data_IF_984498056434
#
_entry.id   IF_984498056434
#
_cell.length_a   1.000
_cell.length_b   1.000
_cell.length_c   1.000
_cell.angle_alpha   90.00
_cell.angle_beta   90.00
_cell.angle_gamma   90.00
#
_symmetry.space_group_name_H-M   'P 1'
#
loop_
_entity.id
_entity.type
_entity.pdbx_description
1 polymer ?
#
# COMPACT_ATOMS: atom_id res chain seq x y z
N UNK A 1 30.01 3.67 -8.66
CA UNK A 1 28.95 5.22 -8.65
C UNK A 1 28.17 4.86 -9.52
N UNK A 2 26.91 4.24 -9.44
CA UNK A 2 25.70 4.08 -9.53
C UNK A 2 25.13 5.04 -9.21
N UNK A 3 24.70 5.80 -10.04
CA UNK A 3 23.48 7.46 -10.13
C UNK A 3 22.02 6.07 -9.93
N UNK A 4 21.62 6.20 -8.80
CA UNK A 4 20.02 6.14 -8.02
C UNK A 4 19.37 7.18 -8.67
N UNK A 5 19.48 6.80 -10.16
CA UNK A 5 17.98 8.11 -10.37
C UNK A 5 16.96 7.27 -10.18
N UNK A 6 16.23 8.85 -9.08
CA UNK A 6 15.24 8.03 -8.90
C UNK A 6 14.10 7.78 -9.83
N UNK A 7 13.78 6.71 -10.52
CA UNK A 7 12.60 6.32 -11.90
C UNK A 7 11.57 7.61 -11.03
N UNK A 8 11.03 8.23 -12.13
CA UNK A 8 10.21 9.57 -11.71
C UNK A 8 9.40 8.71 -12.75
N UNK A 9 8.51 8.18 -12.47
CA UNK A 9 7.18 7.38 -13.49
C UNK A 9 6.40 8.43 -14.09
N UNK A 10 6.25 8.78 -15.05
CA UNK A 10 5.61 9.77 -15.90
C UNK A 10 5.12 8.78 -16.64
N UNK A 11 3.19 9.24 -16.48
CA UNK A 11 2.30 8.03 -17.10
C UNK A 11 1.47 8.84 -17.84
N UNK A 12 1.71 10.15 -18.38
CA UNK A 12 0.90 11.01 -19.48
C UNK A 12 1.32 9.84 -21.06
N UNK A 13 -0.28 9.94 -21.61
CA UNK A 13 0.01 9.53 -22.74
C UNK A 13 0.15 7.49 -22.74
N UNK A 14 0.33 7.43 -21.66
CA UNK A 14 0.32 5.44 -22.02
C UNK A 14 -1.09 5.30 -22.10
N UNK A 15 -1.35 4.16 -22.50
CA UNK A 15 -2.68 3.48 -23.04
C UNK A 15 -3.60 2.99 -22.12
N UNK A 16 -4.66 2.28 -21.90
CA UNK A 16 -5.28 1.79 -20.71
C UNK A 16 -4.95 0.53 -20.69
N UNK A 17 -4.16 -0.66 -19.93
CA UNK A 17 -4.08 -1.73 -20.31
C UNK A 17 -5.04 -2.49 -20.04
N UNK A 18 -5.83 -3.57 -21.33
CA UNK A 18 -6.50 -4.70 -21.06
C UNK A 18 -6.28 -5.66 -20.19
N UNK A 19 -7.18 -6.19 -19.16
CA UNK A 19 -6.59 -7.00 -18.37
C UNK A 19 -7.16 -8.57 -18.18
N UNK A 20 -6.75 -9.25 -19.03
CA UNK A 20 -7.21 -11.04 -19.08
C UNK A 20 -7.15 -11.38 -17.10
N UNK A 21 -8.30 -11.61 -16.80
CA UNK A 21 -8.58 -12.28 -15.80
C UNK A 21 -9.03 -13.56 -15.33
N UNK A 22 -7.76 -14.64 -15.04
CA UNK A 22 -7.85 -16.00 -14.86
C UNK A 22 -9.41 -16.35 -13.86
N UNK A 23 -9.77 -17.46 -14.66
CA UNK A 23 -10.79 -18.26 -13.79
C UNK A 23 -9.93 -19.84 -12.85
N UNK A 24 -9.36 -19.03 -11.41
CA UNK A 24 -8.64 -20.29 -10.68
C UNK A 24 -9.60 -20.79 -9.52
N UNK A 25 -10.81 -21.74 -9.90
CA UNK A 25 -11.54 -22.21 -8.78
C UNK A 25 -10.69 -22.97 -7.38
N UNK A 26 -9.30 -23.25 -7.86
CA UNK A 26 -9.04 -24.43 -6.73
C UNK A 26 -8.30 -22.91 -5.75
N UNK A 27 -7.99 -22.15 -5.97
CA UNK A 27 -7.20 -21.20 -5.72
C UNK A 27 -8.62 -19.79 -5.36
N UNK A 28 -9.63 -20.44 -5.24
CA UNK A 28 -10.92 -19.31 -4.68
C UNK A 28 -11.30 -19.34 -3.37
N UNK A 29 -11.35 -18.41 -2.43
CA UNK A 29 -11.95 -18.71 -0.97
C UNK A 29 -13.02 -17.52 -0.72
N UNK A 30 -13.63 -17.02 -1.80
CA UNK A 30 -14.82 -16.29 -1.43
C UNK A 30 -16.16 -17.36 -1.50
N UNK A 31 -17.43 -16.61 -0.37
CA UNK A 31 -18.71 -17.04 -0.94
C UNK A 31 -19.31 -17.06 -2.34
N UNK A 32 -18.90 -15.53 -2.95
CA UNK A 32 -19.36 -14.93 -4.79
C UNK A 32 -18.68 -15.47 -5.39
N UNK A 33 -19.25 -16.26 -6.50
CA UNK A 33 -18.06 -16.49 -7.43
C UNK A 33 -17.52 -15.48 -8.04
N UNK A 34 -16.68 -15.58 -9.05
CA UNK A 34 -15.89 -14.99 -10.10
C UNK A 34 -16.52 -14.73 -10.72
N UNK A 35 -17.07 -14.84 -11.64
CA UNK A 35 -18.51 -14.46 -12.49
C UNK A 35 -19.69 -13.83 -12.07
N UNK A 36 -19.79 -13.48 -10.62
CA UNK A 36 -20.78 -12.61 -10.11
C UNK A 36 -20.52 -11.69 -9.47
N UNK A 37 -18.94 -11.65 -9.11
CA UNK A 37 -18.34 -10.20 -8.20
C UNK A 37 -18.15 -9.02 -9.11
N UNK A 38 -18.39 -8.96 -10.19
CA UNK A 38 -18.46 -7.54 -11.45
C UNK A 38 -20.04 -7.11 -10.76
N UNK A 39 -21.18 -7.35 -10.34
CA UNK A 39 -22.66 -7.02 -10.17
C UNK A 39 -22.43 -7.37 -7.93
N UNK A 40 -21.19 -7.12 -8.14
CA UNK A 40 -21.79 -7.07 -6.27
C UNK A 40 -21.23 -5.37 -6.35
N UNK A 41 -22.55 -4.90 -5.50
CA UNK A 41 -22.50 -3.86 -4.93
C UNK A 41 -21.23 -3.18 -4.20
N UNK A 42 -21.13 -1.93 -4.12
CA UNK A 42 -19.69 -1.48 -3.23
C UNK A 42 -19.83 -1.66 -2.00
N UNK A 43 -21.59 -1.36 -1.34
CA UNK A 43 -22.00 -1.36 0.01
C UNK A 43 -21.59 -2.79 0.86
N UNK A 44 -21.49 -3.68 -0.35
CA UNK A 44 -21.54 -5.45 -0.08
C UNK A 44 -19.77 -5.25 0.85
N UNK A 45 -20.15 -5.67 2.41
CA UNK A 45 -18.65 -5.88 2.98
C UNK A 45 -17.55 -6.55 2.68
N UNK A 46 -17.90 -7.67 1.31
CA UNK A 46 -16.89 -8.73 0.97
C UNK A 46 -15.87 -7.35 0.44
N UNK A 47 -15.92 -6.16 -0.20
CA UNK A 47 -15.37 -5.64 -0.79
C UNK A 47 -14.50 -4.69 -0.51
N UNK A 48 -15.00 -3.87 0.26
CA UNK A 48 -14.23 -2.73 1.07
C UNK A 48 -14.59 -2.79 2.76
N UNK A 49 -15.21 -4.18 3.14
CA UNK A 49 -15.45 -4.13 4.92
C UNK A 49 -16.97 -3.08 4.76
N UNK A 50 -17.91 -3.00 6.41
CA UNK A 50 -18.63 -2.57 6.30
C UNK A 50 -18.39 -1.14 6.39
N UNK A 51 -19.46 -0.67 5.48
CA UNK A 51 -20.07 1.34 5.36
C UNK A 51 -19.76 1.47 7.28
N UNK A 52 -18.97 2.78 7.44
CA UNK A 52 -19.05 3.23 9.22
C UNK A 52 -20.07 4.02 8.93
N UNK A 53 -20.81 4.09 10.32
CA UNK A 53 -22.34 4.53 10.85
C UNK A 53 -21.80 6.37 11.34
N UNK A 54 -20.58 6.22 11.43
CA UNK A 54 -19.57 7.15 12.31
C UNK A 54 -18.45 7.77 11.69
N UNK A 55 -17.96 8.69 10.97
CA UNK A 55 -16.74 9.03 11.00
C UNK A 55 -17.12 9.78 9.49
N UNK A 56 -15.89 9.72 8.25
CA UNK A 56 -16.48 10.58 7.27
C UNK A 56 -17.17 9.87 6.31
N UNK A 57 -17.75 10.31 5.59
CA UNK A 57 -18.75 10.47 4.98
C UNK A 57 -18.78 8.95 3.79
N UNK A 58 -17.55 8.02 3.37
CA UNK A 58 -17.33 7.35 2.63
C UNK A 58 -16.03 6.48 3.28
N UNK A 59 -15.95 6.56 4.69
CA UNK A 59 -15.17 6.36 5.02
C UNK A 59 -15.94 4.33 4.95
N UNK A 60 -15.33 3.11 5.03
CA UNK A 60 -15.34 1.66 5.32
C UNK A 60 -14.31 1.47 6.27
N UNK A 61 -14.96 0.41 7.03
CA UNK A 61 -14.08 -0.37 7.98
C UNK A 61 -12.82 -1.38 6.67
N UNK A 62 -11.94 -0.97 5.81
CA UNK A 62 -11.26 -1.44 5.29
C UNK A 62 -10.28 -2.16 5.93
N UNK A 63 -10.17 -3.60 5.86
CA UNK A 63 -9.45 -3.93 6.43
C UNK A 63 -7.80 -4.33 5.74
N UNK A 64 -6.81 -4.48 6.22
CA UNK A 64 -5.64 -4.35 5.60
C UNK A 64 -4.90 -5.00 4.67
N UNK A 65 -5.80 -5.81 5.13
CA UNK A 65 -5.84 -7.62 3.95
C UNK A 65 -6.43 -7.49 2.02
N UNK A 66 -7.29 -6.46 2.29
CA UNK A 66 -8.26 -6.41 1.29
C UNK A 66 -7.67 -6.07 -0.06
N UNK A 67 -6.72 -5.71 -0.29
CA UNK A 67 -6.17 -5.50 -1.39
C UNK A 67 -6.25 -6.26 -3.06
N UNK A 68 -6.31 -7.59 -2.86
CA UNK A 68 -6.84 -8.41 -3.86
C UNK A 68 -7.94 -8.60 -3.90
N UNK A 69 -8.61 -8.11 -3.11
CA UNK A 69 -10.46 -8.49 -3.79
C UNK A 69 -11.04 -6.79 -3.73
N UNK A 70 -10.45 -5.78 -3.79
CA UNK A 70 -10.93 -4.51 -3.91
C UNK A 70 -10.49 -4.89 -5.84
N UNK A 71 -8.40 -4.84 -5.91
CA UNK A 71 -8.25 -4.79 -7.22
C UNK A 71 -9.02 -5.60 -7.94
N UNK A 72 -9.59 -7.23 -7.74
CA UNK A 72 -10.15 -7.92 -8.40
C UNK A 72 -11.39 -7.08 -8.57
N UNK A 73 -12.37 -6.76 -8.07
CA UNK A 73 -13.97 -6.59 -7.79
C UNK A 73 -13.62 -5.41 -9.15
N UNK A 74 -12.86 -4.34 -8.91
CA UNK A 74 -11.97 -2.91 -9.84
C UNK A 74 -11.95 -3.27 -11.04
N UNK A 75 -11.25 -4.02 -11.49
CA UNK A 75 -10.85 -4.96 -12.22
C UNK A 75 -11.96 -5.57 -13.57
N UNK A 76 -12.54 -6.47 -12.40
CA UNK A 76 -14.06 -6.72 -13.39
C UNK A 76 -15.31 -5.60 -13.82
N UNK A 77 -15.31 -5.02 -13.07
CA UNK A 77 -16.38 -3.76 -13.31
C UNK A 77 -15.40 -2.50 -14.28
N UNK A 78 -14.63 -2.56 -14.91
CA UNK A 78 -13.57 -2.01 -15.62
C UNK A 78 -13.81 -2.43 -16.82
N UNK A 79 -14.18 -1.65 -18.37
CA UNK A 79 -14.48 -1.70 -19.54
C UNK A 79 -13.02 -2.04 -20.17
N UNK A 80 -11.92 -2.38 -19.25
CA UNK A 80 -10.50 -2.78 -19.69
C UNK A 80 -10.76 -4.43 -19.14
N UNK A 81 -11.93 -5.06 -18.71
CA UNK A 81 -11.68 -6.00 -18.66
C UNK A 81 -12.12 -7.35 -20.02
N UNK A 82 -11.02 -8.17 -20.17
CA UNK A 82 -11.41 -8.43 -21.66
C UNK A 82 -11.35 -10.20 -20.93
N UNK A 83 -12.30 -11.10 -21.78
CA UNK A 83 -12.16 -12.07 -21.41
C UNK A 83 -11.09 -13.31 -22.75
N UNK A 84 -10.78 -12.48 -23.79
CA UNK A 84 -9.79 -12.41 -24.61
C UNK A 84 -8.82 -12.92 -24.25
N UNK A 85 -8.24 -13.63 -24.31
CA UNK A 85 -6.42 -13.21 -24.11
C UNK A 85 -5.61 -12.55 -25.01
N UNK A 86 -6.11 -12.67 -26.38
CA UNK A 86 -5.25 -12.07 -27.75
C UNK A 86 -5.45 -10.34 -27.30
N UNK A 87 -6.50 -9.98 -26.97
CA UNK A 87 -6.31 -8.46 -26.27
C UNK A 87 -5.48 -8.16 -25.32
N UNK A 88 -5.17 -8.90 -24.20
CA UNK A 88 -4.71 -8.58 -23.33
C UNK A 88 -3.53 -8.01 -22.76
N UNK A 89 -2.94 -7.14 -22.23
CA UNK A 89 -1.95 -6.29 -22.29
C UNK A 89 -1.74 -7.31 -20.85
N UNK A 90 -1.99 -7.16 -20.05
CA UNK A 90 -1.58 -7.97 -18.72
C UNK A 90 -2.44 -9.29 -18.08
N UNK A 91 -2.19 -9.99 -17.51
CA UNK A 91 -3.08 -11.53 -16.75
C UNK A 91 -2.55 -11.36 -15.33
N UNK A 92 -4.12 -11.10 -14.84
CA UNK A 92 -4.10 -10.96 -13.67
C UNK A 92 -4.51 -12.60 -13.18
N UNK A 93 -4.49 -13.01 -12.07
CA UNK A 93 -4.66 -14.20 -11.31
C UNK A 93 -4.55 -13.96 -9.65
N UNK A 94 -6.27 -14.47 -9.78
CA UNK A 94 -6.75 -13.69 -8.41
C UNK A 94 -6.57 -14.96 -7.68
N UNK A 95 -5.75 -14.83 -6.72
CA UNK A 95 -5.10 -16.09 -6.22
C UNK A 95 -5.49 -15.57 -4.69
N UNK A 96 -6.96 -16.60 -3.77
CA UNK A 96 -7.42 -16.23 -2.53
C UNK A 96 -7.57 -14.75 -2.24
N UNK A 97 -8.73 -14.26 -3.15
CA UNK A 97 -8.77 -13.18 -2.99
C UNK A 97 -9.46 -12.83 -1.91
N UNK A 98 -10.06 -13.20 -0.28
CA UNK A 98 -10.46 -12.81 0.58
C UNK A 98 -9.13 -12.47 2.06
N UNK A 99 -10.14 -11.80 2.54
CA UNK A 99 -8.90 -11.10 3.68
C UNK A 99 -8.71 -12.02 4.64
N UNK A 100 -7.97 -12.35 5.13
CA UNK A 100 -6.51 -13.53 5.96
C UNK A 100 -6.66 -14.05 7.16
N UNK A 101 -7.24 -15.31 7.50
CA UNK A 101 -6.98 -15.61 9.03
C UNK A 101 -5.84 -16.71 8.97
N UNK A 102 -4.93 -16.02 10.03
CA UNK A 102 -3.73 -16.51 9.50
C UNK A 102 -3.39 -17.75 10.08
N UNK A 103 -3.70 -18.63 10.98
CA UNK A 103 -3.24 -20.33 10.85
C UNK A 103 -4.00 -21.38 9.88
N UNK A 104 -5.63 -21.02 9.64
CA UNK A 104 -5.96 -21.81 8.36
C UNK A 104 -5.58 -21.64 7.51
N UNK A 105 -5.26 -20.50 6.74
CA UNK A 105 -5.14 -19.83 5.89
C UNK A 105 -3.39 -20.27 5.40
N UNK A 106 -2.66 -19.82 6.08
CA UNK A 106 -0.90 -20.15 6.12
C UNK A 106 -1.23 -22.09 5.72
N UNK A 107 -2.23 -22.73 6.65
CA UNK A 107 -2.05 -24.32 6.60
C UNK A 107 -2.60 -24.25 5.02
N UNK A 108 -3.60 -23.63 4.11
CA UNK A 108 -3.51 -24.13 3.07
C UNK A 108 -2.84 -23.78 2.00
N UNK A 109 -2.43 -22.62 2.31
CA UNK A 109 -1.76 -22.24 1.43
C UNK A 109 -0.51 -22.57 0.93
N UNK A 110 0.54 -23.49 2.13
CA UNK A 110 1.31 -23.99 2.08
C UNK A 110 1.45 -25.48 1.22
N UNK A 111 -0.08 -25.79 1.36
CA UNK A 111 -0.32 -27.30 0.72
C UNK A 111 -0.89 -26.62 -0.95
N UNK A 112 -1.52 -25.67 -1.13
CA UNK A 112 -1.96 -25.59 -2.26
C UNK A 112 -1.15 -24.83 -3.23
N UNK A 113 -0.53 -24.14 -2.75
CA UNK A 113 0.99 -22.90 -3.58
C UNK A 113 1.02 -23.51 -5.04
N UNK A 114 1.84 -24.66 -4.14
CA UNK A 114 3.09 -25.09 -4.67
C UNK A 114 2.76 -25.75 -5.84
N UNK A 115 1.15 -26.48 -5.59
CA UNK A 115 1.15 -27.69 -7.02
C UNK A 115 -0.02 -26.95 -8.06
N UNK A 116 1.12 -27.25 -8.90
CA UNK A 116 0.17 -27.19 -10.34
C UNK A 116 -0.35 -25.71 -10.95
N UNK A 117 0.21 -24.82 -9.92
CA UNK A 117 -0.48 -23.44 -10.60
C UNK A 117 -0.29 -22.93 -11.98
N UNK A 118 1.04 -23.32 -12.62
CA UNK A 118 2.10 -23.22 -13.26
C UNK A 118 1.05 -23.43 -14.86
N UNK A 119 0.58 -25.07 -14.70
CA UNK A 119 -0.38 -26.00 -15.68
C UNK A 119 -1.58 -24.92 -15.80
N UNK A 120 -2.22 -24.15 -14.94
CA UNK A 120 -3.48 -24.30 -14.77
C UNK A 120 -4.10 -22.48 -15.42
N UNK A 121 -2.60 -22.45 -15.36
CA UNK A 121 -2.08 -21.04 -16.54
C UNK A 121 -2.49 -20.96 -17.62
N UNK A 122 -2.97 -21.14 -18.52
CA UNK A 122 -3.17 -21.86 -20.00
C UNK A 122 -1.96 -20.68 -20.99
N UNK A 123 -2.42 -19.27 -20.52
CA UNK A 123 -1.51 -17.93 -20.92
C UNK A 123 -0.02 -17.81 -20.28
N UNK A 124 0.42 -18.83 -19.31
CA UNK A 124 1.65 -18.54 -19.11
C UNK A 124 2.96 -18.96 -19.59
N UNK A 125 3.21 -18.43 -20.88
CA UNK A 125 4.58 -19.03 -22.01
C UNK A 125 5.55 -18.26 -21.11
N UNK A 126 6.83 -18.81 -22.19
CA UNK A 126 8.15 -17.53 -21.98
C UNK A 126 7.79 -16.20 -22.46
N UNK A 127 6.90 -16.05 -23.59
CA UNK A 127 6.42 -15.04 -24.16
C UNK A 127 5.86 -14.15 -23.11
N UNK A 128 4.80 -14.41 -22.59
CA UNK A 128 3.79 -13.30 -21.78
C UNK A 128 4.20 -13.81 -20.28
N UNK A 129 4.99 -14.65 -19.57
CA UNK A 129 5.03 -14.51 -18.22
C UNK A 129 5.60 -12.88 -17.42
N UNK A 130 6.27 -12.65 -18.23
CA UNK A 130 6.29 -10.92 -17.60
C UNK A 130 4.98 -10.27 -17.46
N UNK A 131 3.91 -10.49 -18.18
CA UNK A 131 2.76 -9.68 -17.85
C UNK A 131 1.89 -10.28 -17.02
N UNK A 132 2.42 -11.74 -16.90
CA UNK A 132 1.15 -12.03 -15.58
C UNK A 132 1.14 -10.98 -14.19
N UNK A 133 0.50 -10.94 -13.12
CA UNK A 133 0.88 -11.05 -11.74
C UNK A 133 -0.17 -10.87 -10.68
N UNK A 134 0.16 -10.95 -9.94
CA UNK A 134 -0.24 -11.38 -8.75
C UNK A 134 -0.34 -10.16 -7.66
N UNK A 135 -1.36 -10.02 -6.68
CA UNK A 135 -1.75 -9.46 -5.73
C UNK A 135 -1.37 -9.98 -4.53
N UNK A 136 -0.80 -9.68 -3.68
CA UNK A 136 -0.10 -10.02 -2.03
C UNK A 136 -0.59 -8.89 -1.24
N UNK A 137 -1.94 -9.31 -0.59
CA UNK A 137 -2.39 -8.46 0.45
C UNK A 137 -1.30 -8.73 1.73
N UNK A 138 -2.19 -7.90 2.84
CA UNK A 138 -0.75 -8.52 4.07
C UNK A 138 -1.14 -9.31 4.69
N UNK A 139 0.30 -9.90 5.64
CA UNK A 139 0.13 -11.09 5.93
C UNK A 139 0.01 -12.42 5.16
N UNK A 140 0.10 -12.32 3.42
CA UNK A 140 0.29 -13.32 3.02
C UNK A 140 1.92 -14.13 2.50
N UNK A 141 2.58 -13.34 3.23
CA UNK A 141 3.61 -13.91 3.45
C UNK A 141 4.56 -13.68 4.80
N UNK A 142 4.60 -14.09 5.65
CA UNK A 142 5.75 -14.19 6.94
C UNK A 142 6.86 -14.77 6.59
N UNK A 143 8.04 -13.84 6.77
CA UNK A 143 9.06 -14.59 6.60
C UNK A 143 9.50 -16.18 7.39
N UNK A 144 9.72 -17.24 7.01
CA UNK A 144 9.88 -18.57 7.25
C UNK A 144 8.76 -19.02 7.57
N UNK A 145 7.11 -18.51 7.01
CA UNK A 145 6.04 -18.96 7.23
C UNK A 145 6.03 -20.44 6.24
N UNK A 146 4.75 -21.39 6.22
CA UNK A 146 4.25 -22.16 5.62
C UNK A 146 4.25 -21.58 4.10
N UNK A 147 3.54 -20.78 3.77
CA UNK A 147 2.93 -19.95 2.45
C UNK A 147 4.16 -19.36 1.66
N UNK A 148 5.42 -19.06 2.35
CA UNK A 148 6.36 -18.50 1.58
C UNK A 148 7.21 -18.64 0.50
N UNK A 149 7.37 -20.23 0.19
CA UNK A 149 8.16 -21.11 -0.91
C UNK A 149 7.53 -20.74 -2.70
N UNK A 150 6.15 -20.05 -2.24
CA UNK A 150 5.42 -19.60 -3.41
C UNK A 150 5.82 -18.02 -4.23
N UNK A 151 5.09 -17.35 -3.05
CA UNK A 151 6.09 -16.18 -3.17
C UNK A 151 7.41 -15.71 -2.80
N UNK A 152 7.71 -16.88 -2.32
CA UNK A 152 9.68 -16.34 -2.04
C UNK A 152 10.56 -17.40 -2.75
N UNK A 153 11.29 -17.15 -4.18
CA UNK A 153 11.55 -17.43 -5.29
C UNK A 153 10.98 -18.85 -5.68
N UNK A 154 10.05 -18.87 -6.23
CA UNK A 154 9.02 -19.76 -7.12
C UNK A 154 9.83 -20.71 -7.90
N UNK A 155 9.48 -22.06 -7.49
CA UNK A 155 10.21 -23.27 -8.15
C UNK A 155 10.24 -23.42 -9.93
N UNK A 156 9.05 -22.84 -10.11
CA UNK A 156 8.41 -22.54 -11.77
C UNK A 156 9.31 -21.37 -12.30
N UNK A 157 10.06 -21.49 -13.59
CA UNK A 157 10.83 -20.17 -14.03
C UNK A 157 10.11 -19.39 -14.23
N UNK A 158 8.91 -19.77 -15.20
CA UNK A 158 8.43 -18.95 -15.70
C UNK A 158 7.68 -17.90 -14.57
N UNK A 159 7.11 -18.57 -13.63
CA UNK A 159 6.34 -17.60 -12.48
C UNK A 159 7.27 -16.86 -11.95
N UNK A 160 8.72 -16.94 -11.95
CA UNK A 160 9.62 -16.14 -11.11
C UNK A 160 9.77 -14.57 -12.12
N UNK A 161 9.34 -14.89 -13.32
CA UNK A 161 9.36 -13.65 -14.02
C UNK A 161 7.83 -13.03 -13.97
N UNK A 162 6.54 -13.48 -13.19
CA UNK A 162 5.52 -12.82 -13.10
C UNK A 162 5.96 -11.77 -11.86
N UNK A 163 4.95 -10.22 -12.03
CA UNK A 163 5.45 -9.42 -11.19
C UNK A 163 4.63 -9.65 -9.56
N UNK A 164 4.80 -9.04 -8.79
CA UNK A 164 3.96 -9.68 -7.63
C UNK A 164 3.96 -8.04 -7.10
N UNK A 165 2.77 -7.40 -6.61
CA UNK A 165 2.04 -6.62 -6.23
C UNK A 165 1.81 -6.81 -4.61
N UNK A 166 2.78 -5.98 -3.36
CA UNK A 166 2.29 -6.10 -1.59
C UNK A 166 2.17 -4.98 -1.37
N UNK A 167 1.80 -4.45 -0.29
CA UNK A 167 2.51 -3.47 0.35
C UNK A 167 3.62 -2.61 0.60
N UNK A 168 4.31 -3.89 0.48
CA UNK A 168 6.00 -3.64 0.42
C UNK A 168 6.29 -4.29 -0.44
N UNK A 169 7.83 -3.41 -0.59
CA UNK A 169 8.87 -4.02 -1.68
C UNK A 169 10.44 -4.79 -1.06
N UNK A 170 10.66 -5.35 0.19
CA UNK A 170 11.09 -6.65 0.72
C UNK A 170 10.13 -7.20 2.12
N UNK A 171 10.43 -8.19 1.46
CA UNK A 171 10.23 -9.16 2.48
C UNK A 171 11.26 -9.88 3.73
N UNK A 172 12.54 -9.27 2.93
CA UNK A 172 13.87 -9.56 3.92
C UNK A 172 14.15 -9.23 5.22
N UNK A 173 13.23 -8.64 5.78
CA UNK A 173 13.77 -7.48 6.37
C UNK A 173 13.33 -8.07 8.25
N UNK A 174 13.99 -8.22 8.95
CA UNK A 174 14.41 -8.93 10.38
C UNK A 174 13.76 -7.75 11.40
N UNK A 175 13.31 -7.91 12.33
CA UNK A 175 12.83 -6.97 13.67
C UNK A 175 13.44 -7.43 14.73
N UNK A 176 14.45 -8.39 15.09
CA UNK A 176 15.15 -8.65 15.57
C UNK A 176 16.06 -8.09 16.09
N UNK A 177 16.48 -7.84 17.51
CA UNK A 177 17.50 -7.09 18.18
C UNK A 177 18.73 -7.92 17.42
N UNK A 178 20.11 -7.19 17.34
CA UNK A 178 21.18 -8.23 17.59
C UNK A 178 21.39 -8.96 15.99
N UNK A 179 20.17 -8.89 15.07
CA UNK A 179 20.52 -8.86 13.72
C UNK A 179 20.91 -8.07 12.84
N UNK A 180 22.26 -7.84 12.29
CA UNK A 180 22.31 -6.46 11.41
C UNK A 180 21.74 -6.14 10.30
N UNK A 181 20.50 -6.83 10.01
CA UNK A 181 19.68 -6.91 9.22
C UNK A 181 18.27 -6.33 9.70
N UNK A 182 18.61 -5.02 9.47
CA UNK A 182 17.47 -4.11 10.05
C UNK A 182 16.78 -3.45 10.93
N UNK A 183 16.46 -2.28 11.49
CA UNK A 183 15.32 -0.97 12.23
C UNK A 183 15.78 -0.06 11.72
N UNK A 184 14.98 0.97 12.64
CA UNK A 184 14.92 2.69 12.38
C UNK A 184 16.64 2.87 12.22
N UNK A 185 17.22 2.20 12.59
CA UNK A 185 18.38 2.79 12.26
C UNK A 185 19.01 2.72 10.59
N UNK A 186 18.74 1.70 10.11
CA UNK A 186 19.19 1.56 8.70
C UNK A 186 18.00 2.18 7.22
N UNK A 187 17.05 2.08 8.01
CA UNK A 187 16.44 2.97 7.16
C UNK A 187 16.31 4.37 7.25
N UNK A 188 16.98 5.09 7.89
CA UNK A 188 17.09 6.66 7.80
C UNK A 188 18.33 7.11 7.11
N UNK A 189 18.53 6.07 6.14
CA UNK A 189 19.96 6.46 4.73
C UNK A 189 19.07 6.15 3.84
N UNK A 190 18.99 7.70 2.58
CA UNK A 190 18.83 7.46 1.38
C UNK A 190 18.98 6.21 0.81
N UNK A 191 19.81 5.80 0.70
CA UNK A 191 20.88 4.80 0.03
C UNK A 191 20.24 3.71 -0.38
N UNK A 192 20.32 3.38 1.07
CA UNK A 192 19.48 1.84 1.01
C UNK A 192 18.11 1.86 1.12
N UNK A 193 17.69 3.27 1.91
CA UNK A 193 15.93 3.07 1.43
C UNK A 193 15.91 3.19 0.13
N UNK A 194 16.17 3.50 -0.72
CA UNK A 194 16.24 3.79 -2.30
C UNK A 194 16.78 2.32 -3.08
N UNK A 195 18.03 1.89 -2.20
CA UNK A 195 17.79 0.45 -2.44
C UNK A 195 16.71 -0.71 -2.36
N UNK A 196 16.11 -0.99 -1.26
CA UNK A 196 14.95 -1.57 -1.20
C UNK A 196 13.64 -1.19 -1.49
N UNK A 197 13.32 0.12 -2.29
CA UNK A 197 12.27 0.51 -2.89
C UNK A 197 12.19 0.06 -4.33
N UNK A 198 13.43 0.00 -5.16
CA UNK A 198 13.37 -0.31 -6.29
C UNK A 198 12.85 -1.63 -6.72
N UNK A 199 12.42 -1.55 -7.98
CA UNK A 199 11.99 -3.07 -8.34
C UNK A 199 13.55 -3.57 -9.42
N UNK A 200 14.32 -5.03 -8.58
CA UNK A 200 15.15 -5.68 -9.61
C UNK A 200 15.24 -5.77 -10.96
N UNK A 201 14.06 -6.03 -11.30
CA UNK A 201 13.87 -6.52 -12.17
C UNK A 201 14.53 -8.05 -12.50
N UNK A 202 14.90 -8.89 -11.43
CA UNK A 202 15.56 -9.74 -11.17
C UNK A 202 14.96 -10.99 -11.25
N UNK A 203 15.39 -12.01 -11.76
CA UNK A 203 14.23 -13.33 -11.94
C UNK A 203 15.00 -14.11 -10.60
N UNK A 204 16.33 -13.68 -10.22
CA UNK A 204 16.82 -14.65 -9.50
C UNK A 204 16.49 -14.04 -7.68
N UNK A 205 16.52 -13.23 -7.53
CA UNK A 205 16.11 -12.18 -6.67
C UNK A 205 14.95 -13.18 -5.61
N UNK A 206 15.02 -13.39 -4.20
CA UNK A 206 14.25 -14.13 -3.44
C UNK A 206 12.95 -13.80 -3.73
N UNK A 207 12.55 -12.44 -3.97
CA UNK A 207 10.81 -11.97 -3.99
C UNK A 207 11.41 -11.34 -5.78
N UNK A 208 11.11 -12.17 -6.85
CA UNK A 208 11.51 -11.03 -8.05
C UNK A 208 10.18 -10.29 -8.43
N UNK A 209 10.38 -9.16 -9.15
CA UNK A 209 9.16 -8.97 -9.78
C UNK A 209 7.99 -7.72 -8.56
N UNK A 210 9.05 -8.17 -7.42
CA UNK A 210 8.34 -7.25 -6.13
C UNK A 210 8.17 -6.11 -6.09
N UNK A 211 6.79 -5.26 -6.73
CA UNK A 211 6.38 -3.88 -6.06
C UNK A 211 5.54 -3.68 -5.20
N UNK A 212 6.27 -2.33 -4.23
CA UNK A 212 5.26 -2.56 -3.49
C UNK A 212 3.93 -1.37 -3.98
N UNK A 213 2.85 -1.28 -3.45
CA UNK A 213 1.71 -0.62 -3.54
C UNK A 213 1.25 0.08 -2.06
N UNK A 214 0.14 1.15 -2.53
CA UNK A 214 -1.00 1.40 -1.23
C UNK A 214 -1.27 0.80 -0.55
N UNK A 215 -1.92 1.10 0.29
CA UNK A 215 -2.17 -0.15 1.41
C UNK A 215 -3.62 0.52 0.92
N UNK A 216 -4.61 -0.30 0.72
CA UNK A 216 -6.37 0.09 0.92
C UNK A 216 -6.59 1.18 2.25
N UNK A 217 -7.04 2.27 1.87
CA UNK A 217 -7.22 3.28 2.47
C UNK A 217 -8.64 2.60 3.10
N UNK A 218 -9.32 3.07 4.22
CA UNK A 218 -10.72 3.04 4.46
C UNK A 218 -11.35 4.61 3.95
N UNK A 219 -11.26 5.58 3.16
CA UNK A 219 -11.56 6.35 2.33
C UNK A 219 -12.22 5.32 0.95
N UNK A 220 -12.98 5.59 0.20
CA UNK A 220 -13.53 4.91 -0.97
C UNK A 220 -14.76 5.40 -1.48
N UNK A 221 -14.52 6.42 -2.18
CA UNK A 221 -15.37 7.72 -3.21
C UNK A 221 -15.44 7.03 -4.66
N UNK A 222 -16.92 7.04 -4.91
CA UNK A 222 -17.13 7.55 -6.62
C UNK A 222 -15.95 8.08 -7.42
N UNK A 223 -16.57 7.68 -8.57
CA UNK A 223 -15.55 9.06 -9.58
C UNK A 223 -16.51 10.11 -9.88
N UNK A 224 -17.68 10.22 -9.71
CA UNK A 224 -18.32 11.49 -9.51
C UNK A 224 -18.00 12.20 -8.70
N UNK A 225 -17.99 11.85 -7.43
CA UNK A 225 -17.43 12.64 -5.95
C UNK A 225 -15.99 12.94 -6.44
N UNK A 226 -15.19 12.30 -6.80
CA UNK A 226 -13.46 12.81 -7.01
C UNK A 226 -14.18 13.81 -7.87
N UNK A 227 -14.89 13.80 -9.43
CA UNK A 227 -14.53 14.90 -10.22
C UNK A 227 -15.04 16.51 -9.16
N UNK A 228 -15.83 16.29 -8.71
CA UNK A 228 -16.33 17.30 -8.47
C UNK A 228 -15.72 18.18 -6.84
N UNK A 229 -14.60 17.11 -6.33
CA UNK A 229 -14.11 16.99 -5.21
C UNK A 229 -14.73 17.65 -4.25
N UNK A 230 -16.05 17.73 -4.31
CA UNK A 230 -17.26 17.77 -3.59
C UNK A 230 -16.95 16.60 -2.10
N UNK A 231 -16.85 16.90 -1.01
CA UNK A 231 -16.56 15.99 0.25
C UNK A 231 -15.41 14.78 -0.14
N UNK A 232 -14.54 15.66 -0.81
CA UNK A 232 -13.38 14.19 -0.25
C UNK A 232 -12.40 15.16 0.87
N UNK A 233 -12.54 14.22 1.53
CA UNK A 233 -11.69 15.01 3.22
C UNK A 233 -10.80 15.50 2.71
N UNK A 234 -9.53 14.72 2.09
CA UNK A 234 -7.90 14.82 1.57
C UNK A 234 -7.95 16.75 1.14
N UNK A 235 -9.26 17.12 0.63
CA UNK A 235 -9.72 18.68 0.30
C UNK A 235 -9.68 19.66 1.44
N UNK A 236 -8.94 19.95 1.90
CA UNK A 236 -8.84 20.77 3.25
C UNK A 236 -9.40 21.99 3.16
N UNK A 237 -10.90 22.24 4.04
CA UNK A 237 -11.54 23.19 3.74
C UNK A 237 -11.84 24.40 5.19
N UNK A 238 -10.91 23.62 6.33
CA UNK A 238 -11.48 24.00 7.67
C UNK A 238 -9.71 24.23 8.33
N UNK A 239 -10.09 24.59 9.09
CA UNK A 239 -8.29 25.04 10.50
C UNK A 239 -8.56 24.01 10.86
N UNK A 240 -7.46 23.23 11.19
CA UNK A 240 -7.43 22.00 12.11
C UNK A 240 -7.30 22.53 13.16
N UNK A 241 -7.87 21.84 14.55
CA UNK A 241 -7.62 22.07 16.18
C UNK A 241 -6.19 21.65 16.48
N UNK A 242 -5.75 20.69 16.16
CA UNK A 242 -3.93 20.46 16.57
C UNK A 242 -3.06 20.03 15.79
N UNK A 243 -1.79 20.49 16.49
CA UNK A 243 -0.67 20.51 15.66
C UNK A 243 -0.56 19.34 14.76
N UNK A 244 -0.36 18.34 15.80
CA UNK A 244 -0.09 16.77 15.28
C UNK A 244 -1.44 16.04 16.19
N UNK A 245 -1.48 14.79 15.16
CA UNK A 245 -2.05 13.40 15.62
C UNK A 245 -1.30 12.52 15.87
N UNK A 246 -1.49 11.39 17.17
CA UNK A 246 -1.36 9.93 16.74
C UNK A 246 -1.87 8.98 17.11
N UNK A 247 -2.67 8.35 16.26
CA UNK A 247 -3.59 6.94 16.30
C UNK A 247 -2.58 6.00 15.88
N UNK A 248 -2.86 4.91 16.82
CA UNK A 248 -2.25 3.44 17.14
C UNK A 248 -1.65 3.04 17.90
N UNK A 249 -1.88 1.99 18.37
CA UNK A 249 -1.48 1.40 19.61
C UNK A 249 0.32 1.15 19.82
N UNK A 250 0.56 1.47 20.96
CA UNK A 250 1.48 1.28 21.40
C UNK A 250 2.10 0.39 21.97
N UNK A 251 2.10 -0.38 21.94
CA UNK A 251 2.65 -2.30 22.29
C UNK A 251 2.51 -3.29 21.54
N UNK A 252 3.97 -3.09 20.82
CA UNK A 252 4.23 -3.94 19.59
C UNK A 252 6.16 -4.06 20.12
N UNK A 253 6.49 -5.00 20.57
CA UNK A 253 8.33 -5.71 20.66
C UNK A 253 9.00 -5.45 19.29
N UNK A 254 7.98 -5.28 17.99
CA UNK A 254 9.19 -5.05 16.87
C UNK A 254 9.76 -3.69 17.04
N UNK A 255 11.25 -3.59 16.58
CA UNK A 255 12.14 -2.42 16.83
C UNK A 255 11.78 -1.32 15.93
N UNK A 256 10.68 -1.32 14.90
CA UNK A 256 10.21 -0.58 13.99
C UNK A 256 8.76 0.26 14.63
N UNK A 257 8.63 -0.41 15.92
CA UNK A 257 7.60 0.19 16.83
C UNK A 257 8.13 1.44 17.80
N UNK A 258 9.45 1.39 17.93
CA UNK A 258 10.11 1.79 19.14
C UNK A 258 9.67 3.20 19.33
N UNK A 259 9.17 4.26 17.94
CA UNK A 259 9.14 5.65 18.23
C UNK A 259 7.28 5.19 18.53
N UNK A 260 7.00 4.50 18.38
CA UNK A 260 5.05 4.74 18.95
C UNK A 260 5.24 5.11 20.36
N UNK A 261 5.98 4.32 21.01
CA UNK A 261 6.03 4.57 23.00
C UNK A 261 6.53 5.86 23.50
N UNK A 262 7.61 6.25 22.11
CA UNK A 262 7.83 8.03 22.66
C UNK A 262 6.90 9.19 22.59
N UNK A 263 6.24 8.53 21.35
CA UNK A 263 5.00 9.47 20.79
C UNK A 263 4.36 9.86 21.91
N UNK A 264 3.31 9.08 21.85
CA UNK A 264 2.65 8.41 23.30
C UNK A 264 2.88 9.50 24.33
N UNK A 265 4.69 9.45 24.97
CA UNK A 265 4.55 10.14 26.13
C UNK A 265 4.88 11.70 25.33
N UNK A 266 5.53 12.45 23.94
CA UNK A 266 5.68 13.51 23.99
C UNK A 266 3.66 14.29 23.87
N UNK A 267 3.21 13.31 22.48
CA UNK A 267 1.41 13.84 23.26
C UNK A 267 1.16 14.02 24.77
N UNK A 268 0.91 12.85 25.46
CA UNK A 268 0.77 13.49 26.53
C UNK A 268 1.00 14.64 27.53
N UNK A 269 2.43 14.67 27.27
CA UNK A 269 3.01 15.89 28.02
C UNK A 269 2.47 17.16 27.24
N UNK A 270 1.92 17.08 26.03
CA UNK A 270 1.81 18.41 25.06
C UNK A 270 0.55 18.34 24.39
N UNK A 271 -0.48 17.93 25.49
CA UNK A 271 -2.37 17.89 25.13
C UNK A 271 -2.47 18.54 24.14
N UNK A 272 -2.26 20.09 24.36
CA UNK A 272 -3.06 20.99 23.59
C UNK A 272 -2.34 20.97 22.06
N UNK A 273 -1.65 20.51 22.15
CA UNK A 273 -0.35 20.52 20.49
C UNK A 273 -1.06 19.15 20.12
N UNK A 274 -0.61 17.98 20.33
CA UNK A 274 -1.10 16.40 20.25
C UNK A 274 -2.19 15.54 20.69
N UNK A 275 -3.04 15.45 19.87
CA UNK A 275 -4.08 14.14 20.22
C UNK A 275 -3.46 12.85 19.97
N UNK A 276 -3.59 12.23 20.95
CA UNK A 276 -3.16 10.20 20.98
C UNK A 276 -4.53 9.63 21.22
N UNK A 277 -4.47 8.88 20.49
CA UNK A 277 -6.00 7.53 20.59
C UNK A 277 -4.96 6.10 20.31
N UNK A 278 -4.95 6.24 21.69
CA UNK A 278 -4.55 4.62 21.80
C UNK A 278 -5.87 3.24 20.88
N UNK A 279 -5.00 2.78 19.99
CA UNK A 279 -6.01 1.98 19.41
C UNK A 279 -5.50 0.86 20.07
N UNK A 280 -6.11 -0.37 20.76
CA UNK A 280 -5.75 -1.49 20.78
C UNK A 280 -7.32 -2.52 20.57
N UNK A 281 -7.03 -3.63 20.45
CA UNK A 281 -8.00 -4.53 20.15
C UNK A 281 -9.14 -5.06 20.64
N UNK A 282 -9.85 -4.47 21.73
CA UNK A 282 -10.69 -4.11 22.60
C UNK A 282 -12.03 -3.21 21.93
N UNK A 283 -11.60 -2.32 21.16
CA UNK A 283 -12.14 -1.53 19.97
C UNK A 283 -12.82 -2.01 18.43
N UNK A 284 -12.59 -3.87 19.19
CA UNK A 284 -12.75 -5.04 17.87
C UNK A 284 -11.71 -4.35 16.12
N UNK A 285 -11.78 -4.59 15.02
CA UNK A 285 -10.83 -4.62 14.00
C UNK A 285 -11.48 -3.32 13.74
N UNK A 286 -12.56 -2.54 13.71
CA UNK A 286 -13.25 -2.00 13.27
C UNK A 286 -12.43 -0.42 13.59
N UNK A 287 -12.20 0.36 12.48
CA UNK A 287 -11.30 1.66 12.26
C UNK A 287 -12.54 2.97 12.48
N UNK A 288 -13.71 2.56 12.54
CA UNK A 288 -14.48 3.28 11.28
C UNK A 288 -14.12 4.66 12.80
N UNK A 289 -14.34 6.07 12.27
CA UNK A 289 -14.60 7.19 13.47
C UNK A 289 -13.13 7.44 13.51
N UNK A 290 -12.26 6.95 13.54
CA UNK A 290 -10.77 7.17 14.32
C UNK A 290 -10.16 8.38 13.11
N UNK A 291 -10.65 8.16 11.87
CA UNK A 291 -9.78 9.33 10.58
C UNK A 291 -10.68 10.95 10.82
N UNK A 292 -11.42 10.59 11.50
CA UNK A 292 -11.39 12.31 12.06
C UNK A 292 -10.42 12.76 13.04
N UNK A 293 -10.35 12.13 13.45
CA UNK A 293 -8.61 12.29 14.55
C UNK A 293 -7.78 12.96 13.59
N UNK A 294 -7.37 12.31 12.63
CA UNK A 294 -6.32 12.71 11.65
C UNK A 294 -7.54 13.68 11.08
N UNK A 295 -8.54 13.97 10.59
CA UNK A 295 -8.08 15.21 9.57
C UNK A 295 -8.54 16.86 10.65
N UNK A 296 -8.29 16.78 11.76
CA UNK A 296 -8.66 17.47 12.86
C UNK A 296 -6.97 17.82 13.28
N UNK A 297 -5.94 17.61 12.75
CA UNK A 297 -4.69 17.30 12.79
C UNK A 297 -4.10 18.16 11.69
N UNK A 298 -3.01 18.39 11.67
CA UNK A 298 -2.03 19.37 10.46
C UNK A 298 -1.44 18.26 10.23
N UNK A 299 -0.51 17.54 11.32
CA UNK A 299 0.41 16.71 11.13
C UNK A 299 -0.29 14.96 11.34
N UNK A 300 0.11 14.15 10.86
CA UNK A 300 -0.35 12.58 11.51
C UNK A 300 1.03 12.13 11.78
N UNK A 301 0.88 11.32 12.77
CA UNK A 301 2.41 10.71 13.26
C UNK A 301 2.41 9.63 12.52
N UNK A 302 3.28 8.49 11.63
CA UNK A 302 2.92 7.61 10.88
C UNK A 302 4.16 6.31 11.41
N UNK A 303 4.50 6.78 12.72
CA UNK A 303 5.63 5.67 13.54
C UNK A 303 5.35 3.86 12.57
N UNK A 304 6.44 2.89 12.29
CA UNK A 304 6.17 1.76 12.15
C UNK A 304 6.14 1.16 13.23
N UNK A 305 5.01 0.14 12.71
CA UNK A 305 4.64 -0.97 14.12
C UNK A 305 5.42 -2.79 13.95
N UNK A 306 4.72 -3.04 13.50
CA UNK A 306 4.96 -5.13 12.82
C UNK A 306 5.67 -4.90 11.82
N UNK A 307 5.74 -3.87 11.09
CA UNK A 307 6.70 -3.32 9.77
C UNK A 307 7.08 -2.03 10.15
N UNK A 308 7.62 -1.81 9.08
CA UNK A 308 8.18 -0.41 8.89
C UNK A 308 7.43 0.36 7.73
N UNK A 309 6.38 0.12 7.47
CA UNK A 309 5.16 0.47 6.18
C UNK A 309 3.43 0.22 7.65
N UNK A 310 2.83 1.23 7.41
CA UNK A 310 1.44 1.26 8.08
C UNK A 310 0.24 1.56 6.65
N UNK A 311 -0.78 0.72 7.47
CA UNK A 311 -1.89 1.31 6.28
C UNK A 311 -2.16 2.64 6.44
N UNK A 312 -2.23 3.28 8.28
CA UNK A 312 -2.52 4.54 8.39
C UNK A 312 -1.96 5.63 7.70
N UNK A 313 -0.61 5.63 7.11
CA UNK A 313 0.03 6.30 6.05
C UNK A 313 -0.69 6.85 5.11
N UNK A 314 -1.28 5.65 4.42
CA UNK A 314 -2.32 6.15 3.49
C UNK A 314 -3.47 6.98 4.09
N UNK A 315 -3.95 6.16 4.85
CA UNK A 315 -5.19 7.11 5.57
C UNK A 315 -5.08 8.89 5.97
N UNK A 316 -3.80 8.92 6.44
CA UNK A 316 -3.17 10.12 6.53
C UNK A 316 -3.89 11.32 5.51
N UNK A 317 -2.81 10.58 4.27
CA UNK A 317 -2.95 11.28 2.62
C UNK A 317 -4.62 11.80 2.30
N UNK A 318 -5.22 10.73 2.65
CA UNK A 318 -6.82 10.84 2.07
C UNK A 318 -7.64 11.30 3.34
N UNK A 319 -7.01 11.93 4.20
CA UNK A 319 -7.84 13.08 5.09
C UNK A 319 -7.11 14.22 5.40
N UNK A 320 -6.17 14.57 4.63
CA UNK A 320 -5.64 16.16 4.22
C UNK A 320 -5.05 16.26 5.31
N UNK A 321 -4.15 15.22 6.39
CA UNK A 321 -3.83 15.04 7.19
C UNK A 321 -1.85 14.79 6.91
N UNK A 322 -0.79 15.88 6.80
CA UNK A 322 0.42 15.60 6.17
C UNK A 322 1.21 14.34 7.14
N UNK A 323 1.64 13.46 6.36
CA UNK A 323 2.10 12.25 7.15
C UNK A 323 3.48 12.89 7.99
N UNK A 324 3.49 12.14 8.81
CA UNK A 324 5.06 12.41 9.43
C UNK A 324 5.88 10.96 9.60
N UNK A 325 6.72 10.29 9.07
CA UNK A 325 7.54 9.12 8.81
C UNK A 325 8.42 9.54 9.70
N UNK A 326 9.02 8.50 10.13
CA UNK A 326 10.25 8.12 10.73
C UNK A 326 10.94 6.90 9.97
N UNK A 327 10.79 7.10 8.56
CA UNK A 327 12.06 6.51 8.11
C UNK A 327 12.26 7.13 6.76
N UNK A 328 13.17 6.94 5.89
CA UNK A 328 13.50 7.37 4.53
C UNK A 328 12.73 5.84 3.39
N UNK A 329 12.84 5.02 4.21
CA UNK A 329 12.09 4.29 3.21
C UNK A 329 10.45 4.61 3.13
N UNK A 330 9.37 4.86 4.28
CA UNK A 330 8.18 4.95 4.04
C UNK A 330 8.16 6.48 2.81
N UNK A 331 8.93 7.40 2.74
CA UNK A 331 8.84 7.89 1.30
C UNK A 331 9.26 7.21 0.13
N UNK A 332 9.72 6.20 0.22
CA UNK A 332 9.77 5.66 -1.19
C UNK A 332 9.36 4.20 -1.47
N UNK A 333 8.04 3.76 -1.20
CA UNK A 333 6.88 2.89 -1.27
C UNK A 333 6.13 2.94 -2.20
N UNK A 334 5.50 2.82 -3.22
CA UNK A 334 4.27 2.37 -4.02
C UNK A 334 4.76 3.37 -4.96
N UNK A 335 5.90 3.30 -5.73
CA UNK A 335 6.87 3.81 -6.74
C UNK A 335 6.12 4.09 -7.69
N UNK A 336 4.66 3.51 -8.39
CA UNK A 336 4.08 4.03 -9.22
C UNK A 336 2.78 4.98 -8.55
N UNK A 337 2.49 5.09 -7.20
CA UNK A 337 1.73 5.77 -7.02
C UNK A 337 2.53 7.35 -6.38
N UNK A 338 2.97 7.38 -5.75
CA UNK A 338 3.74 7.98 -5.08
C UNK A 338 4.26 9.47 -6.74
N UNK A 339 3.25 10.16 -6.46
CA UNK A 339 3.58 11.17 -7.40
C UNK A 339 5.15 11.76 -7.74
N UNK A 340 5.58 11.12 -8.82
CA UNK A 340 6.75 11.97 -9.42
C UNK A 340 7.89 11.92 -8.74
N UNK A 341 8.50 11.47 -7.50
CA UNK A 341 9.18 12.25 -6.61
C UNK A 341 8.93 13.54 -5.36
N UNK A 342 7.58 13.72 -5.81
CA UNK A 342 6.98 14.99 -4.45
C UNK A 342 6.50 14.23 -3.67
N UNK A 343 6.88 13.04 -2.92
CA UNK A 343 6.52 12.68 -1.78
C UNK A 343 7.12 14.05 -0.59
N UNK A 344 8.42 14.11 -1.12
CA UNK A 344 9.84 15.22 -0.24
C UNK A 344 8.45 16.69 0.30
N UNK A 345 7.51 16.92 -0.54
CA UNK A 345 6.50 18.02 -1.21
C UNK A 345 4.88 17.71 -0.11
N UNK A 346 5.02 16.58 0.69
CA UNK A 346 3.51 16.16 0.75
C UNK A 346 3.18 15.40 2.45
N UNK A 347 4.92 14.99 2.52
CA UNK A 347 5.28 14.32 4.16
C UNK A 347 6.12 15.13 5.03
N UNK A 348 6.56 14.96 6.36
CA UNK A 348 7.76 15.12 7.14
C UNK A 348 8.46 13.87 6.61
N UNK A 349 9.48 13.93 6.51
CA UNK A 349 10.36 12.51 6.93
C UNK A 349 11.50 13.11 8.18
N UNK A 350 11.47 12.42 8.98
CA UNK A 350 11.92 12.56 10.70
C UNK A 350 13.08 11.42 10.29
N UNK A 351 14.41 11.28 11.16
CA UNK A 351 15.07 10.39 11.61
C UNK A 351 14.99 9.97 12.83
N UNK A 352 14.49 8.43 12.94
CA UNK A 352 14.20 8.12 13.76
C UNK A 352 15.50 7.86 14.53
N UNK A 353 16.00 7.38 14.63
CA UNK A 353 17.86 7.28 15.21
C UNK A 353 17.56 8.38 16.38
N UNK A 354 18.16 9.62 15.87
CA UNK A 354 17.87 11.08 16.24
C UNK A 354 17.03 11.46 17.59
N UNK A 355 15.63 10.97 16.61
CA UNK A 355 14.30 11.06 17.73
C UNK A 355 14.14 9.85 18.86
N UNK A 356 14.78 9.17 18.51
CA UNK A 356 14.70 7.87 20.14
C UNK A 356 16.28 7.90 20.72
N UNK A 357 17.36 8.53 20.47
CA UNK A 357 18.23 9.10 21.09
C UNK A 357 17.27 10.15 22.59
N UNK A 358 16.46 10.99 21.70
CA UNK A 358 16.46 12.01 22.39
C UNK A 358 16.47 13.14 21.72
N UNK A 359 17.42 13.30 20.60
CA UNK A 359 17.94 14.52 20.26
C UNK A 359 17.32 15.66 19.19
N UNK A 360 16.11 15.39 19.34
CA UNK A 360 15.28 15.56 18.31
C UNK A 360 13.85 15.72 19.09
N UNK A 361 12.94 16.88 19.47
CA UNK A 361 12.10 17.38 19.85
C UNK A 361 10.61 17.41 18.36
N UNK A 362 10.01 16.26 18.46
CA UNK A 362 9.21 16.65 17.17
C UNK A 362 8.15 17.39 16.81
N UNK A 363 7.46 17.47 18.27
CA UNK A 363 6.23 18.41 17.75
C UNK A 363 7.09 20.01 18.08
N UNK A 364 8.41 20.42 18.55
CA UNK A 364 9.05 21.58 18.48
C UNK A 364 9.32 22.41 16.82
N UNK A 365 9.81 20.74 16.53
CA UNK A 365 10.33 20.74 15.05
C UNK A 365 9.42 21.01 14.19
N UNK A 366 8.34 20.35 14.32
CA UNK A 366 7.16 20.85 13.37
C UNK A 366 6.13 21.76 13.40
N UNK A 367 6.24 22.63 14.95
CA UNK A 367 5.62 23.65 15.17
C UNK A 367 6.53 24.58 14.14
N UNK A 368 7.82 24.30 13.97
CA UNK A 368 8.72 25.59 13.62
C UNK A 368 8.96 25.40 11.98
N UNK A 369 8.09 24.63 11.18
CA UNK A 369 7.98 24.15 9.87
C UNK A 369 7.12 25.64 9.22
N UNK A 370 7.64 26.51 8.56
CA UNK A 370 7.43 27.42 7.93
C UNK A 370 5.33 27.13 7.56
N UNK A 371 4.60 28.00 7.53
CA UNK A 371 3.33 28.13 7.19
C UNK A 371 3.10 27.72 5.62
N UNK A 372 3.79 28.43 4.91
CA UNK A 372 4.15 28.77 3.52
C UNK A 372 4.22 26.95 3.00
N UNK A 373 5.42 26.27 4.13
CA UNK A 373 5.39 25.17 3.72
C UNK A 373 4.42 24.04 3.82
N UNK A 374 3.91 24.49 4.85
CA UNK A 374 2.94 23.72 5.32
C UNK A 374 1.46 23.54 4.34
N UNK A 375 1.33 25.00 4.19
CA UNK A 375 0.18 24.71 3.13
C UNK A 375 0.71 24.38 1.29
N UNK A 376 1.58 24.62 1.15
CA UNK A 376 2.03 23.72 -0.11
C UNK A 376 2.40 22.25 -0.13
N UNK A 377 2.45 21.68 1.13
CA UNK A 377 2.34 20.38 1.65
C UNK A 377 0.49 19.67 1.21
N UNK A 378 0.35 20.56 2.09
CA UNK A 378 -1.26 20.42 1.81
C UNK A 378 -2.47 20.87 0.10
N UNK A 379 -0.95 21.62 -0.44
CA UNK A 379 -1.84 21.82 -1.73
C UNK A 379 -1.67 20.66 -2.69
N UNK A 380 -0.56 19.61 -2.15
CA UNK A 380 0.09 18.79 -3.09
C UNK A 380 -0.93 17.18 -2.65
N UNK A 381 -1.38 17.30 -1.56
CA UNK A 381 -2.01 16.20 -1.16
C UNK A 381 -3.22 16.57 -1.26
N UNK A 382 -3.75 17.86 -1.87
CA UNK A 382 -5.17 18.14 -2.53
C UNK A 382 -5.25 17.58 -3.46
N UNK A 383 -3.94 18.00 -4.35
CA UNK A 383 -4.01 18.00 -5.91
C UNK A 383 -3.85 16.27 -6.08
N UNK A 384 -2.95 15.24 -5.54
CA UNK A 384 -2.14 13.91 -5.97
C UNK A 384 -2.99 13.22 -4.89
N UNK A 385 -3.59 13.11 -3.73
CA UNK A 385 -4.14 12.21 -3.01
C UNK A 385 -4.89 11.17 -3.55
N UNK A 386 -5.97 11.57 -4.92
CA UNK A 386 -6.23 11.07 -5.27
C UNK A 386 -5.59 9.34 -5.92
N UNK A 387 -4.28 9.67 -6.05
CA UNK A 387 -3.28 8.52 -6.81
C UNK A 387 -3.37 7.37 -5.73
N UNK A 388 -3.33 7.37 -4.25
CA UNK A 388 -3.63 6.67 -3.43
C UNK A 388 -4.45 5.78 -2.80
N UNK A 389 -5.84 6.60 -3.45
CA UNK A 389 -7.46 5.95 -3.51
C UNK A 389 -7.62 4.89 -4.35
N UNK A 390 -8.29 4.05 -3.53
CA UNK A 390 -9.21 3.10 -4.41
C UNK A 390 -10.44 3.34 -4.70
N UNK A 391 -10.83 4.19 -5.71
CA UNK A 391 -11.79 4.69 -6.11
C UNK A 391 -13.23 3.17 -6.64
N UNK A 392 -14.04 3.61 -6.18
CA UNK A 392 -15.28 2.97 -6.27
C UNK A 392 -15.43 2.48 -7.66
N UNK A 393 -15.38 3.40 -8.68
CA UNK A 393 -15.40 3.13 -10.08
C UNK A 393 -13.72 3.82 -11.01
N UNK A 394 -13.89 3.75 -12.03
CA UNK A 394 -12.62 3.90 -12.85
C UNK A 394 -12.58 5.64 -12.93
N UNK A 395 -11.57 6.09 -12.27
CA UNK A 395 -11.43 6.95 -11.81
C UNK A 395 -9.53 7.20 -12.36
N UNK A 396 -9.81 8.19 -13.36
CA UNK A 396 -7.84 8.99 -13.74
C UNK A 396 -7.02 8.45 -12.71
N UNK A 397 -5.29 8.46 -12.80
CA UNK A 397 -4.58 7.72 -11.95
C UNK A 397 -4.76 7.51 -10.28
N UNK A 398 -5.87 6.92 -10.17
CA UNK A 398 -6.18 6.17 -9.23
C UNK A 398 -5.26 5.31 -8.64
N UNK A 399 -5.71 4.19 -7.64
CA UNK A 399 -4.62 3.73 -7.01
C UNK A 399 -4.62 2.58 -7.83
N UNK A 400 -5.54 2.05 -8.02
CA UNK A 400 -6.04 1.09 -9.45
C UNK A 400 -5.38 1.06 -10.43
N UNK A 401 -5.65 2.50 -11.41
CA UNK A 401 -5.41 2.39 -12.85
C UNK A 401 -3.69 3.01 -12.61
N UNK A 402 -2.81 3.41 -11.54
CA UNK A 402 -1.54 3.44 -11.62
C UNK A 402 -0.34 2.21 -11.65
N UNK A 403 -1.42 1.25 -10.73
CA UNK A 403 -0.92 -0.09 -10.42
C UNK A 403 -0.83 -0.78 -11.94
N UNK A 404 -1.56 -0.65 -13.05
CA UNK A 404 -2.08 -0.68 -14.08
C UNK A 404 -1.59 -0.54 -15.27
N UNK A 405 -1.16 0.59 -15.07
CA UNK A 405 -0.18 1.63 -16.09
C UNK A 405 1.33 1.09 -16.18
N UNK A 406 1.24 1.10 -14.32
CA UNK A 406 2.82 0.94 -14.00
C UNK A 406 3.27 -1.05 -14.17
N UNK A 407 2.73 -1.70 -13.99
CA UNK A 407 2.38 -3.39 -14.72
C UNK A 407 2.59 -3.43 -16.29
N UNK A 408 2.03 -2.61 -16.94
CA UNK A 408 1.99 -2.46 -18.64
C UNK A 408 3.17 -2.16 -18.81
N UNK A 409 3.88 -1.19 -17.94
CA UNK A 409 4.99 0.25 -18.36
C UNK A 409 6.16 -1.43 -18.19
N UNK A 410 5.96 -1.90 -17.07
CA UNK A 410 7.14 -3.03 -16.24
C UNK A 410 7.51 -4.04 -17.49
N UNK A 411 6.24 -4.78 -17.59
CA UNK A 411 5.96 -5.65 -18.94
C UNK A 411 6.68 -5.03 -20.38
N UNK A 412 6.01 -3.79 -20.90
CA UNK A 412 6.83 -3.42 -21.78
C UNK A 412 8.42 -3.19 -22.00
N UNK A 413 8.84 -2.79 -20.96
CA UNK A 413 10.27 -3.25 -20.69
C UNK A 413 11.06 -4.11 -21.02
N UNK A 414 10.25 -5.56 -20.06
CA UNK A 414 11.22 -6.43 -19.85
C UNK A 414 10.77 -7.26 -21.56
N UNK A 415 9.61 -6.37 -22.56
CA UNK A 415 9.78 -7.06 -23.68
C UNK A 415 10.84 -6.69 -24.92
N UNK A 416 11.32 -5.19 -24.54
CA UNK A 416 12.18 -4.57 -24.90
C UNK A 416 13.58 -4.99 -24.83
N UNK A 417 13.54 -5.58 -23.41
CA UNK A 417 15.28 -6.23 -22.79
C UNK A 417 15.15 -7.29 -23.32
N UNK A 418 14.40 -8.32 -23.95
CA UNK A 418 13.99 -10.35 -24.07
C UNK A 418 14.44 -10.01 -25.56
N UNK A 419 14.05 -8.41 -26.54
CA UNK A 419 14.39 -8.82 -27.85
C UNK A 419 15.73 -7.63 -28.34
N UNK A 420 16.55 -7.43 -27.23
CA UNK A 420 18.28 -7.40 -27.47
C UNK A 420 19.10 -8.36 -27.44
#
# INVERSE_FOLDING_TARGET
MFAITTMVWFWEGAGWPRVYVYDVPEYWDMKTKLRDLARVPAENPEIFGPKCSAGLYDEYATHMYSAPMILLWRILRSPRWTTNPAEADLFFVPMWPKQKSQKLWEDRCARDANLFLAEKLRHLTPKTAHRHFFVVGKGHVKVGGKCDAWWKKPENLLLRKAMRFAYSSDYGTSDRIGQERYGPYTLDTPLEAARLAADLMDNESPYPHLVSIPYPSSVHVDAATLRTQRRVDWVRTSSTSYLASFVGGSHSRSTFAMARRVLRKDCAARPDACFYFNYDRSHGVFTCGLHRFMSNATFCFQPGGDSPYRKSLYDAFLTGCIPVVFSQYNARVAPFHFWAGHAANAMVVLNATAYLAGDLDVLAHLSAIDPSIVRKMQATIALHAHRLHYAIDDYPDDAVDLLLKGAAHLAATRDRLSSQ
#
